data_IF_733358814597
#
_entry.id   IF_733358814597
#
_cell.length_a   1.000
_cell.length_b   1.000
_cell.length_c   1.000
_cell.angle_alpha   90.00
_cell.angle_beta   90.00
_cell.angle_gamma   90.00
#
_symmetry.space_group_name_H-M   'P 1'
#
loop_
_entity.id
_entity.type
_entity.pdbx_description
1 polymer ?
#
# COMPACT_ATOMS: atom_id res chain seq x y z
N UNK A 1 12.78 -5.30 14.23
CA UNK A 1 11.40 -4.39 13.64
C UNK A 1 12.27 -4.59 12.29
N UNK A 2 11.22 -4.55 11.32
CA UNK A 2 11.97 -4.48 9.85
C UNK A 2 11.01 -3.32 9.26
N UNK A 3 11.70 -2.15 8.76
CA UNK A 3 10.63 -0.74 8.64
C UNK A 3 11.67 -0.37 7.63
N UNK A 4 11.07 0.87 7.04
CA UNK A 4 11.59 1.60 5.95
C UNK A 4 12.55 2.38 6.21
N UNK A 5 13.56 2.52 5.21
CA UNK A 5 14.88 3.66 6.04
C UNK A 5 14.27 4.90 5.83
N UNK A 6 13.23 5.04 4.48
CA UNK A 6 12.61 6.30 3.56
C UNK A 6 11.06 5.85 3.49
N UNK A 7 10.80 6.45 4.77
CA UNK A 7 9.04 5.71 4.48
C UNK A 7 8.38 6.99 3.78
N UNK A 8 8.71 8.19 3.65
CA UNK A 8 8.06 9.22 2.97
C UNK A 8 8.98 9.28 1.55
N UNK A 9 8.44 8.61 0.20
CA UNK A 9 8.63 8.99 -0.93
C UNK A 9 8.78 10.38 -1.65
N UNK A 10 9.89 10.77 -2.06
CA UNK A 10 10.22 12.07 -2.82
C UNK A 10 8.57 11.88 -3.97
N UNK A 11 8.68 13.27 -4.03
CA UNK A 11 8.00 13.69 -5.76
C UNK A 11 8.83 13.35 -6.60
N UNK A 12 8.19 12.40 -7.65
CA UNK A 12 9.25 12.68 -8.91
C UNK A 12 8.90 13.16 -9.97
N UNK A 13 8.65 14.45 -10.68
CA UNK A 13 8.35 15.05 -11.89
C UNK A 13 9.00 14.52 -13.05
N UNK A 14 10.10 13.53 -13.06
CA UNK A 14 10.56 12.80 -14.49
C UNK A 14 11.08 11.54 -14.25
N UNK A 15 11.24 10.82 -15.01
CA UNK A 15 11.74 9.25 -15.48
C UNK A 15 10.30 8.32 -13.96
N UNK A 16 9.58 8.50 -14.16
CA UNK A 16 8.92 7.58 -13.08
C UNK A 16 8.91 6.20 -14.34
N UNK A 17 8.90 5.25 -13.95
CA UNK A 17 8.80 4.19 -15.01
C UNK A 17 7.24 4.07 -15.32
N UNK A 18 6.74 4.04 -16.32
CA UNK A 18 5.22 4.04 -16.51
C UNK A 18 4.79 2.80 -15.60
N UNK A 19 3.36 2.54 -15.14
CA UNK A 19 2.93 1.47 -14.37
C UNK A 19 3.21 1.15 -12.98
N UNK A 20 4.89 1.85 -12.39
CA UNK A 20 4.97 1.80 -11.10
C UNK A 20 4.71 2.35 -10.20
N UNK A 21 4.58 1.79 -9.02
CA UNK A 21 3.82 2.47 -7.82
C UNK A 21 4.45 4.17 -7.06
N UNK A 22 6.24 2.78 -7.12
CA UNK A 22 7.58 3.70 -6.76
C UNK A 22 8.89 3.61 -7.12
N UNK A 23 9.14 4.67 -7.75
CA UNK A 23 10.47 4.61 -8.23
C UNK A 23 11.85 4.51 -7.25
N UNK A 24 12.00 3.19 -7.00
CA UNK A 24 13.17 2.72 -6.11
C UNK A 24 14.39 2.58 -6.67
N UNK A 25 15.17 3.22 -6.59
CA UNK A 25 16.89 3.33 -6.93
C UNK A 25 17.56 2.41 -6.31
N UNK A 26 18.62 2.09 -6.81
CA UNK A 26 19.31 0.87 -5.81
C UNK A 26 19.79 1.96 -4.76
N UNK A 27 19.68 1.21 -3.60
CA UNK A 27 20.23 1.88 -2.24
C UNK A 27 19.58 3.85 -1.73
N UNK A 28 18.83 4.11 -3.12
CA UNK A 28 18.77 5.42 -2.87
C UNK A 28 17.52 5.79 -2.07
N UNK A 29 16.64 7.66 -2.44
CA UNK A 29 15.93 7.80 -1.46
C UNK A 29 14.30 7.34 -2.80
N UNK A 30 13.16 6.47 -2.25
CA UNK A 30 12.03 6.16 -2.92
C UNK A 30 11.79 7.48 -3.67
N UNK A 31 10.95 7.50 -5.10
CA UNK A 31 10.28 8.29 -5.32
C UNK A 31 8.90 7.48 -5.64
N UNK A 32 8.01 8.87 -5.86
CA UNK A 32 6.68 8.42 -6.51
C UNK A 32 6.19 9.90 -7.04
N UNK A 33 4.98 9.57 -8.42
CA UNK A 33 4.41 10.66 -8.83
C UNK A 33 3.34 10.94 -7.31
N UNK A 34 3.06 12.14 -8.24
CA UNK A 34 2.15 13.31 -7.24
C UNK A 34 0.50 11.95 -7.09
N UNK A 35 0.34 11.53 -8.11
CA UNK A 35 -0.68 11.23 -8.36
C UNK A 35 -1.12 9.88 -6.88
N UNK A 36 0.79 8.92 -7.15
CA UNK A 36 0.59 8.01 -5.93
C UNK A 36 1.09 8.47 -4.97
N UNK A 37 1.15 9.45 -5.17
CA UNK A 37 1.18 10.72 -3.15
C UNK A 37 0.17 10.47 -2.76
N UNK A 38 -0.96 11.51 -3.71
CA UNK A 38 -2.51 11.62 -3.23
C UNK A 38 -3.29 10.30 -2.86
N UNK A 39 -3.11 9.57 -3.70
CA UNK A 39 -3.73 7.75 -3.46
C UNK A 39 -2.85 7.25 -1.77
N UNK A 40 -1.87 7.50 -1.50
CA UNK A 40 -1.29 6.78 -0.45
C UNK A 40 -1.65 7.74 0.74
N UNK A 41 -2.03 9.26 0.53
CA UNK A 41 -2.67 10.21 1.92
C UNK A 41 -3.93 9.47 1.75
N UNK A 42 -4.66 9.59 0.63
CA UNK A 42 -6.60 8.87 0.36
C UNK A 42 -6.45 7.77 1.47
N UNK A 43 -5.14 6.85 1.23
CA UNK A 43 -5.71 5.86 2.02
C UNK A 43 -5.82 5.32 3.16
N UNK A 44 -4.33 6.22 3.42
CA UNK A 44 -3.89 6.56 4.80
C UNK A 44 -5.11 7.00 5.92
N UNK A 45 -6.06 8.03 4.71
CA UNK A 45 -6.85 8.50 5.61
C UNK A 45 -8.14 7.99 5.78
N UNK A 46 -8.88 7.28 4.51
CA UNK A 46 -9.79 6.12 4.51
C UNK A 46 -9.29 4.95 6.05
N UNK A 47 -8.11 4.64 6.01
CA UNK A 47 -7.78 3.60 7.11
C UNK A 47 -8.56 4.16 8.55
N UNK A 48 -7.80 5.39 8.54
CA UNK A 48 -7.85 6.40 9.89
C UNK A 48 -9.35 6.50 10.29
N UNK A 49 -10.23 6.81 9.44
CA UNK A 49 -11.49 7.44 9.35
C UNK A 49 -12.58 5.88 10.25
N UNK A 50 -11.22 4.86 9.81
CA UNK A 50 -12.23 3.23 9.61
C UNK A 50 -12.02 2.57 10.94
N UNK A 51 -10.64 2.96 11.17
CA UNK A 51 -10.07 1.92 12.34
C UNK A 51 -9.65 2.68 13.43
N UNK A 52 -9.71 4.31 13.13
CA UNK A 52 -9.07 5.26 14.22
C UNK A 52 -7.22 4.83 14.25
N UNK A 53 -6.52 4.77 15.75
CA UNK A 53 -5.26 3.89 15.34
C UNK A 53 -4.88 2.50 15.35
N UNK A 54 -4.50 2.27 14.13
CA UNK A 54 -4.32 1.05 14.19
C UNK A 54 -3.23 0.34 14.88
N UNK A 55 -3.68 -0.83 15.52
CA UNK A 55 -3.61 -1.79 16.70
C UNK A 55 -2.44 -2.94 16.14
N UNK A 56 -3.02 -3.51 15.02
CA UNK A 56 -2.45 -4.76 14.84
C UNK A 56 -2.50 -5.00 13.21
N UNK A 57 -1.62 -5.71 12.28
CA UNK A 57 -1.11 -6.11 11.31
C UNK A 57 -0.82 -7.34 11.00
N UNK A 58 -1.75 -7.95 10.34
CA UNK A 58 -1.23 -9.16 10.38
C UNK A 58 -1.27 -9.78 8.78
N UNK A 59 0.06 -9.67 8.05
CA UNK A 59 0.03 -10.66 6.61
C UNK A 59 -0.27 -11.96 5.95
N UNK A 60 -1.05 -12.33 5.16
CA UNK A 60 -0.49 -13.58 4.77
C UNK A 60 -0.39 -13.69 3.20
N UNK A 61 0.52 -13.85 2.69
CA UNK A 61 1.30 -14.30 1.50
C UNK A 61 0.18 -15.48 0.97
N UNK A 62 -0.25 -15.00 -0.29
CA UNK A 62 -0.68 -16.33 -0.76
C UNK A 62 -0.72 -16.26 -2.62
N UNK A 63 -1.22 -16.98 -3.14
CA UNK A 63 -1.34 -17.41 -4.29
C UNK A 63 -3.24 -17.27 -4.76
N UNK A 64 -3.03 -16.20 -5.60
CA UNK A 64 -4.49 -15.91 -6.42
C UNK A 64 -4.30 -16.08 -7.93
N UNK A 65 -4.64 -17.42 -8.61
CA UNK A 65 -4.22 -17.98 -9.71
C UNK A 65 -2.83 -17.85 -9.48
N UNK A 66 -2.22 -16.88 -11.01
CA UNK A 66 -1.20 -17.06 -11.63
C UNK A 66 -0.32 -16.15 -10.32
N UNK A 67 -1.09 -15.12 -9.99
CA UNK A 67 -0.55 -13.90 -9.38
C UNK A 67 -0.06 -13.83 -7.77
N UNK A 68 1.09 -13.86 -7.45
CA UNK A 68 1.77 -13.48 -6.03
C UNK A 68 1.25 -12.37 -5.61
N UNK A 69 0.33 -12.52 -4.33
CA UNK A 69 -0.33 -11.65 -3.29
C UNK A 69 -0.34 -11.44 -1.62
N UNK A 70 -0.78 -10.49 -1.50
CA UNK A 70 -0.72 -10.61 0.53
C UNK A 70 -2.06 -10.24 0.71
N UNK A 71 -2.38 -11.03 1.14
CA UNK A 71 -3.61 -10.70 2.21
C UNK A 71 -3.48 -9.50 3.39
N UNK A 72 -3.66 -8.64 3.72
CA UNK A 72 -3.04 -7.55 4.85
C UNK A 72 -4.50 -7.14 5.78
N UNK A 73 -4.70 -7.76 7.38
CA UNK A 73 -5.94 -7.21 8.15
C UNK A 73 -5.23 -6.59 9.04
N UNK A 74 -5.66 -4.98 9.06
CA UNK A 74 -5.63 -4.28 9.68
C UNK A 74 -6.77 -4.36 10.53
N UNK A 75 -6.18 -4.12 11.72
CA UNK A 75 -7.54 -4.03 13.34
C UNK A 75 -7.35 -2.84 14.46
N UNK A 76 -8.19 -1.86 14.05
CA UNK A 76 -8.25 -0.81 14.80
C UNK A 76 -8.53 -1.14 16.74
N UNK A 77 -8.48 0.01 17.54
CA UNK A 77 -8.66 -0.31 18.94
C UNK A 77 -9.82 -1.01 19.22
N UNK A 78 -11.05 -0.26 18.99
CA UNK A 78 -12.44 -1.05 18.97
C UNK A 78 -12.89 -2.04 18.22
N UNK A 79 -11.67 -2.61 18.06
CA UNK A 79 -12.03 -4.00 16.86
C UNK A 79 -12.74 -4.12 15.60
N UNK A 80 -12.52 -2.37 14.95
CA UNK A 80 -12.85 -2.88 13.49
C UNK A 80 -11.45 -3.67 13.00
N UNK A 81 -11.67 -3.73 11.52
CA UNK A 81 -10.98 -4.40 10.72
C UNK A 81 -11.07 -3.74 9.39
N UNK A 82 -10.34 -3.56 8.47
CA UNK A 82 -9.86 -3.45 7.24
C UNK A 82 -8.95 -4.45 6.62
N UNK A 83 -9.60 -5.22 5.22
CA UNK A 83 -8.82 -5.99 4.70
C UNK A 83 -8.01 -5.36 3.42
N UNK A 84 -6.95 -5.14 2.98
CA UNK A 84 -6.09 -5.03 1.72
C UNK A 84 -5.74 -6.62 1.13
N UNK A 85 -5.61 -6.53 -0.25
CA UNK A 85 -5.78 -7.50 -1.01
C UNK A 85 -4.59 -6.70 -1.79
N UNK A 86 -3.35 -7.05 -1.96
CA UNK A 86 -1.81 -6.54 -2.25
C UNK A 86 -1.33 -7.57 -3.40
N UNK A 87 -1.68 -7.30 -4.88
CA UNK A 87 -1.34 -8.37 -5.78
C UNK A 87 -0.53 -7.65 -6.81
N UNK A 88 0.43 -8.58 -7.18
CA UNK A 88 1.67 -8.39 -8.36
C UNK A 88 0.81 -8.44 -9.36
N UNK A 89 0.43 -7.97 -10.38
CA UNK A 89 -0.54 -7.78 -11.57
C UNK A 89 0.24 -6.93 -12.73
N UNK A 90 1.59 -6.60 -12.73
CA UNK A 90 2.55 -5.70 -13.94
C UNK A 90 1.55 -4.03 -13.93
N UNK A 91 0.93 -3.62 -13.20
CA UNK A 91 0.39 -2.13 -13.28
C UNK A 91 -0.15 -1.90 -11.75
N UNK A 92 -0.32 -0.56 -11.43
CA UNK A 92 -0.90 -0.18 -10.37
C UNK A 92 -2.33 0.25 -10.37
N UNK A 93 -3.64 0.23 -9.25
CA UNK A 93 -4.23 0.17 -9.40
C UNK A 93 -4.97 0.59 -7.59
N UNK A 94 -5.87 2.16 -7.88
CA UNK A 94 -6.14 2.23 -5.99
C UNK A 94 -7.39 2.35 -5.95
N UNK A 95 -8.14 2.11 -5.27
CA UNK A 95 -9.96 1.96 -4.09
C UNK A 95 -10.00 3.61 -4.79
N UNK A 96 -11.14 3.33 -5.43
CA UNK A 96 -12.30 4.45 -5.54
C UNK A 96 -12.90 4.80 -4.28
N UNK A 97 -13.65 5.90 -4.35
CA UNK A 97 -14.33 6.46 -3.30
C UNK A 97 -15.69 5.40 -2.79
N UNK A 98 -16.18 4.91 -3.92
CA UNK A 98 -17.01 3.76 -3.79
C UNK A 98 -16.55 2.71 -2.99
N UNK A 99 -15.77 2.01 -3.25
CA UNK A 99 -14.91 1.00 -3.06
C UNK A 99 -14.55 1.03 -1.35
N UNK A 100 -13.63 2.34 -1.31
CA UNK A 100 -13.85 2.67 0.09
C UNK A 100 -15.07 2.72 1.02
N UNK A 101 -16.01 2.76 0.62
CA UNK A 101 -17.11 2.75 1.62
C UNK A 101 -16.89 1.22 2.11
N UNK A 102 -16.72 0.13 1.79
CA UNK A 102 -16.17 -1.21 1.78
C UNK A 102 -15.37 -1.04 2.89
N UNK A 103 -15.15 -2.41 3.81
CA UNK A 103 -14.12 -2.95 4.12
C UNK A 103 -12.86 -4.04 3.91
N UNK A 104 -13.11 -4.12 2.31
CA UNK A 104 -12.21 -4.48 1.79
C UNK A 104 -11.56 -3.96 0.15
N UNK A 105 -10.34 -3.94 -0.14
CA UNK A 105 -9.77 -3.06 -0.99
C UNK A 105 -8.94 -3.75 -1.27
N UNK A 106 -8.66 -3.71 -2.67
CA UNK A 106 -7.69 -3.97 -3.86
C UNK A 106 -7.00 -3.61 -4.09
N UNK A 107 -5.52 -3.50 -3.98
CA UNK A 107 -4.35 -2.85 -4.56
C UNK A 107 -3.86 -4.09 -5.30
N UNK A 108 -4.17 -3.71 -6.90
CA UNK A 108 -2.62 -4.31 -7.83
C UNK A 108 -1.44 -3.32 -7.80
N UNK A 109 -0.52 -3.83 -7.80
CA UNK A 109 0.85 -3.56 -7.83
C UNK A 109 1.74 -3.77 -9.60
N UNK A 110 2.77 -3.24 -9.56
CA UNK A 110 3.59 -3.54 -10.30
C UNK A 110 4.59 -4.85 -10.22
N UNK A 111 5.14 -5.12 -9.24
CA UNK A 111 6.01 -5.90 -8.91
C UNK A 111 5.82 -6.33 -7.46
N UNK A 112 7.12 -6.93 -7.00
CA UNK A 112 7.56 -7.15 -5.63
C UNK A 112 8.28 -6.09 -4.84
N UNK A 113 8.76 -5.48 -5.25
CA UNK A 113 9.39 -4.71 -4.65
C UNK A 113 8.35 -3.04 -4.06
N UNK A 114 7.37 -3.01 -5.32
CA UNK A 114 6.10 -2.44 -4.70
C UNK A 114 5.26 -2.44 -3.73
N UNK A 115 5.14 -3.99 -4.16
CA UNK A 115 5.06 -5.11 -2.98
C UNK A 115 5.17 -4.74 -1.71
N UNK A 116 6.53 -4.94 -1.70
CA UNK A 116 7.29 -4.99 -0.33
C UNK A 116 7.23 -3.21 0.60
N UNK A 117 7.24 -2.41 -0.31
CA UNK A 117 7.21 -1.35 -0.25
C UNK A 117 6.36 -0.61 0.63
N UNK A 118 5.04 -1.28 -0.08
CA UNK A 118 3.61 -0.69 0.37
C UNK A 118 3.45 -1.48 1.81
N UNK A 119 3.79 -2.51 1.92
CA UNK A 119 3.31 -3.02 2.97
C UNK A 119 4.31 -2.76 4.03
N UNK A 120 5.80 -2.41 4.23
CA UNK A 120 6.47 -1.91 5.16
C UNK A 120 5.45 -0.73 5.21
N UNK A 121 5.33 0.00 4.63
CA UNK A 121 4.54 1.84 4.48
C UNK A 121 3.30 1.39 5.41
N UNK A 122 2.84 0.64 5.48
CA UNK A 122 1.46 0.20 5.93
C UNK A 122 1.91 -0.31 7.15
N UNK A 123 3.03 -1.23 7.95
CA UNK A 123 3.55 -1.06 8.78
C UNK A 123 3.46 0.11 9.65
N UNK A 124 4.30 1.23 8.79
CA UNK A 124 4.42 2.36 9.80
C UNK A 124 3.31 3.19 10.18
N UNK A 125 2.20 2.37 9.82
CA UNK A 125 0.59 3.14 10.23
C UNK A 125 0.22 2.51 11.85
N UNK A 126 0.86 1.46 12.13
CA UNK A 126 0.58 0.84 14.09
C UNK A 126 1.44 1.81 14.54
#
# INVERSE_FOLDING_TARGET
MLCLKYPEPEEVSQGHPAGSVFVLPPQGQPGASRATRDNLERLRGHLQKQLGPVTRICCQPQRVGVNSSVAVALEGRSGQKVHLLLTVSGHESWPSEEEYAHPRWYIPVTDAADLCYLLLWLAELK
#
